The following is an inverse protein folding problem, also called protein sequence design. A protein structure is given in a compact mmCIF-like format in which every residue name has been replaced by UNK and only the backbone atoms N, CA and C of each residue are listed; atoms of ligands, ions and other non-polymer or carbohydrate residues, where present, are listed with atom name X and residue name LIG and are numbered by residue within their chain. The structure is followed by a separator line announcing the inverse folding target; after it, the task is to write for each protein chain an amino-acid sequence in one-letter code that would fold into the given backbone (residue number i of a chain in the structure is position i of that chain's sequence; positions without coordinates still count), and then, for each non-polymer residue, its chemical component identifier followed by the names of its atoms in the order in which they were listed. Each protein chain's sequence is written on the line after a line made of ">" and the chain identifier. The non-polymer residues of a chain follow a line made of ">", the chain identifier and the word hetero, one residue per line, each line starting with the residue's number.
data_IF_047814166734
#
_entry.id   IF_047814166734
#
_cell.length_a   1.000
_cell.length_b   1.000
_cell.length_c   1.000
_cell.angle_alpha   90.00
_cell.angle_beta   90.00
_cell.angle_gamma   90.00
#
_symmetry.space_group_name_H-M   'P 1'
#
loop_
_entity.id
_entity.type
_entity.pdbx_description
1 polymer ?
#
# COMPACT_ATOMS: atom_id res chain seq x y z
N UNK A 1 -36.08 14.57 -18.69
CA UNK A 1 -35.88 14.59 -17.51
C UNK A 1 -34.45 13.48 -17.05
N UNK A 2 -33.38 14.25 -17.86
CA UNK A 2 -31.91 13.40 -17.69
C UNK A 2 -31.54 13.41 -15.97
N UNK A 3 -31.46 12.53 -15.30
CA UNK A 3 -30.90 12.44 -14.30
C UNK A 3 -29.59 12.64 -14.42
N UNK A 4 -28.78 13.18 -13.04
CA UNK A 4 -27.63 13.62 -12.73
C UNK A 4 -27.34 12.46 -12.16
N UNK A 5 -26.41 11.52 -12.47
CA UNK A 5 -25.54 10.59 -12.50
C UNK A 5 -24.27 11.46 -11.41
N UNK A 6 -24.53 11.24 -10.59
CA UNK A 6 -23.30 11.81 -9.42
C UNK A 6 -21.77 10.86 -9.38
N UNK A 7 -21.12 11.32 -10.44
CA UNK A 7 -19.72 10.87 -10.43
C UNK A 7 -18.99 9.86 -8.99
N UNK A 8 -19.34 10.39 -8.27
CA UNK A 8 -19.19 9.65 -6.61
C UNK A 8 -19.48 8.28 -6.30
N UNK A 9 -18.08 7.45 -6.83
CA UNK A 9 -17.54 5.88 -6.02
C UNK A 9 -17.91 6.68 -4.77
N UNK A 10 -18.50 5.72 -3.56
CA UNK A 10 -18.22 5.68 -2.35
C UNK A 10 -16.87 4.78 -2.41
N UNK A 11 -16.51 5.50 -0.98
CA UNK A 11 -15.64 4.85 -0.54
C UNK A 11 -15.45 3.28 -0.58
N UNK A 12 -13.98 2.97 -0.49
CA UNK A 12 -13.33 1.11 -1.07
C UNK A 12 -13.54 0.74 0.83
N UNK A 13 -14.30 -0.14 1.10
CA UNK A 13 -14.08 -0.73 2.66
C UNK A 13 -12.94 -1.36 2.08
N UNK A 14 -11.85 -1.51 3.73
CA UNK A 14 -11.38 -3.04 3.92
C UNK A 14 -11.53 -4.05 3.49
N UNK A 15 -12.68 -4.81 3.26
CA UNK A 15 -12.84 -6.14 2.91
C UNK A 15 -13.31 -6.19 1.72
N UNK A 16 -13.19 -5.24 0.66
CA UNK A 16 -13.09 -4.88 -0.49
C UNK A 16 -11.80 -4.84 -1.49
N UNK A 17 -11.15 -4.33 -0.67
CA UNK A 17 -9.38 -4.19 -0.93
C UNK A 17 -9.09 -5.38 -0.89
N UNK A 18 -8.94 -6.20 0.80
CA UNK A 18 -8.65 -7.59 1.06
C UNK A 18 -9.16 -8.55 -0.17
N UNK A 19 -10.27 -8.49 -0.59
CA UNK A 19 -10.46 -9.49 -1.39
C UNK A 19 -11.09 -9.75 -2.86
N UNK A 20 -9.97 -8.26 -3.56
CA UNK A 20 -9.07 -7.78 -4.63
C UNK A 20 -8.52 -8.52 -4.96
N UNK A 21 -7.26 -9.11 -4.15
CA UNK A 21 -5.80 -9.72 -4.28
C UNK A 21 -5.35 -8.61 -4.81
N UNK A 22 -5.60 -7.46 -5.18
CA UNK A 22 -4.31 -6.35 -5.51
C UNK A 22 -3.09 -5.44 -4.73
N UNK A 23 -3.27 -5.76 -3.63
CA UNK A 23 -2.30 -5.52 -2.11
C UNK A 23 -2.02 -7.06 -1.59
N UNK A 24 -1.00 -6.79 -1.51
CA UNK A 24 -0.25 -7.79 -0.11
C UNK A 24 -0.08 -7.33 1.26
N UNK A 25 -1.19 -5.97 1.79
CA UNK A 25 -0.75 -5.24 2.67
C UNK A 25 -2.16 -6.21 3.46
N UNK A 26 -2.29 -6.76 4.88
CA UNK A 26 -3.10 -7.41 5.66
C UNK A 26 -4.05 -6.13 6.21
N UNK A 27 -5.61 -6.70 5.89
CA UNK A 27 -6.62 -5.94 6.91
C UNK A 27 -6.50 -4.78 7.40
N UNK A 28 -5.76 -5.53 8.47
CA UNK A 28 -5.23 -4.45 9.83
C UNK A 28 -4.02 -2.88 9.36
N UNK A 29 -3.46 -3.38 8.67
CA UNK A 29 -3.15 -2.34 7.72
C UNK A 29 -3.28 -0.88 7.21
N UNK A 30 -4.36 -1.38 6.45
CA UNK A 30 -5.18 -0.90 5.64
C UNK A 30 -6.58 -0.11 6.93
N UNK A 31 -6.92 -0.47 7.60
CA UNK A 31 -7.51 0.16 8.79
C UNK A 31 -6.49 1.20 9.12
N UNK A 32 -5.33 0.62 9.27
CA UNK A 32 -4.22 1.79 9.76
C UNK A 32 -4.03 2.96 8.85
N UNK A 33 -4.25 2.80 7.55
CA UNK A 33 -4.13 3.52 6.53
C UNK A 33 -5.28 4.43 6.79
N UNK A 34 -6.76 4.30 6.75
CA UNK A 34 -8.14 4.99 6.79
C UNK A 34 -7.86 5.89 7.90
N UNK A 35 -7.14 5.10 9.38
CA UNK A 35 -7.24 5.95 10.32
C UNK A 35 -6.26 7.55 10.19
N UNK A 36 -5.08 7.26 9.43
CA UNK A 36 -4.19 8.31 9.39
C UNK A 36 -4.86 9.13 7.94
N UNK A 37 -5.54 8.80 6.78
CA UNK A 37 -6.37 9.85 6.34
C UNK A 37 -7.20 10.66 7.00
N UNK A 38 -7.90 9.58 7.99
CA UNK A 38 -8.79 10.80 8.58
C UNK A 38 -8.50 11.71 9.59
N UNK A 39 -6.86 11.46 10.20
CA UNK A 39 -5.94 12.29 11.39
C UNK A 39 -5.77 13.05 10.29
N UNK A 40 -5.50 13.53 8.96
CA UNK A 40 -4.72 14.29 8.05
C UNK A 40 -5.35 15.39 7.52
N UNK A 41 -6.88 14.37 7.16
CA UNK A 41 -8.16 15.31 6.96
C UNK A 41 -8.68 15.89 7.82
N UNK A 42 -9.22 15.59 9.38
CA UNK A 42 -9.18 16.17 10.42
C UNK A 42 -9.03 17.46 10.92
N UNK A 43 -7.21 17.23 10.88
CA UNK A 43 -6.33 18.04 11.30
C UNK A 43 -5.99 19.17 10.21
N UNK A 44 -6.22 19.21 9.13
CA UNK A 44 -6.37 20.16 7.42
C UNK A 44 -4.65 20.30 7.11
N UNK A 45 -3.84 19.03 7.61
CA UNK A 45 -2.69 18.61 7.34
C UNK A 45 -2.25 18.80 5.88
N UNK A 46 -1.78 20.23 5.46
CA UNK A 46 -1.89 20.63 3.83
C UNK A 46 -0.65 19.50 3.28
N UNK A 47 -1.05 18.88 1.62
CA UNK A 47 0.15 18.18 1.15
C UNK A 47 -1.02 17.47 0.43
N UNK A 48 -0.20 16.28 -0.11
CA UNK A 48 -0.52 15.28 -1.04
C UNK A 48 0.06 14.10 -0.54
N UNK A 49 -0.59 13.00 -1.08
CA UNK A 49 -0.35 11.36 -0.54
C UNK A 49 0.95 10.80 -1.46
N UNK A 50 1.92 9.93 -1.03
CA UNK A 50 3.23 9.40 -2.03
C UNK A 50 3.15 7.75 -1.36
N UNK A 51 3.42 6.97 -2.30
CA UNK A 51 3.22 5.39 -1.86
C UNK A 51 4.66 4.92 -2.29
N UNK A 52 5.76 4.70 -1.78
CA UNK A 52 7.09 4.27 -2.36
C UNK A 52 6.72 2.39 -2.17
N UNK A 53 6.91 1.85 -3.14
CA UNK A 53 6.45 -0.13 -3.49
C UNK A 53 4.78 -0.14 -3.83
N UNK A 54 4.57 0.08 -5.03
CA UNK A 54 2.89 0.02 -5.05
C UNK A 54 2.58 -1.50 -4.99
N UNK A 55 3.35 -1.46 -5.70
CA UNK A 55 3.10 -3.41 -6.29
C UNK A 55 2.02 -3.66 -7.01
N UNK A 56 0.73 -4.16 -6.97
CA UNK A 56 -0.26 -4.15 -7.66
C UNK A 56 -1.04 -3.11 -7.82
N UNK A 57 -0.97 -1.96 -6.37
CA UNK A 57 -1.65 -0.99 -6.30
C UNK A 57 -2.66 -0.75 -5.68
N UNK A 58 -3.31 -2.01 -4.73
CA UNK A 58 -4.64 -1.84 -4.71
C UNK A 58 -4.28 -0.95 -2.65
N UNK A 59 -3.19 -1.00 -2.36
CA UNK A 59 -3.66 0.13 -1.21
C UNK A 59 -3.20 1.67 -1.98
N UNK A 60 -2.60 2.16 -3.15
CA UNK A 60 -2.76 2.88 -4.06
C UNK A 60 -4.11 3.44 -4.45
N UNK A 61 -4.95 2.61 -5.12
CA UNK A 61 -6.52 2.57 -5.12
C UNK A 61 -7.23 2.81 -3.89
N UNK A 62 -6.78 2.33 -2.66
CA UNK A 62 -7.39 2.88 -1.77
C UNK A 62 -7.41 4.03 -1.05
N UNK A 63 -6.58 4.10 -0.92
CA UNK A 63 -5.40 5.83 -0.72
C UNK A 63 -6.64 7.01 -1.55
N UNK A 64 -6.35 6.36 -3.06
CA UNK A 64 -7.16 7.70 -3.85
C UNK A 64 -8.61 7.60 -3.57
N UNK A 65 -9.43 6.30 -3.46
CA UNK A 65 -10.75 6.79 -2.73
C UNK A 65 -11.47 7.34 -1.74
N UNK A 66 -10.21 7.78 -0.81
CA UNK A 66 -11.07 7.92 0.50
C UNK A 66 -10.09 9.59 0.32
N UNK A 67 -8.89 10.00 -0.11
CA UNK A 67 -8.76 11.19 0.34
C UNK A 67 -9.46 12.48 -0.68
N UNK A 68 -9.15 13.25 -0.31
CA UNK A 68 -10.13 14.87 -0.67
C UNK A 68 -9.37 14.97 -2.24
N UNK A 69 -10.55 14.98 -2.84
CA UNK A 69 -10.06 15.15 -4.55
C UNK A 69 -9.30 16.06 -4.97
N UNK A 70 -9.18 17.02 -4.21
CA UNK A 70 -8.25 18.52 -4.39
C UNK A 70 -6.57 17.96 -4.14
N UNK A 71 -6.17 17.04 -3.28
CA UNK A 71 -5.25 16.34 -3.29
C UNK A 71 -4.90 15.41 -4.44
N UNK A 72 -3.25 14.92 -4.70
CA UNK A 72 -2.80 14.58 -5.70
C UNK A 72 -1.94 12.74 -4.78
N UNK A 73 -2.40 12.15 -5.39
CA UNK A 73 -1.82 10.77 -4.90
C UNK A 73 -0.89 10.53 -6.24
N UNK A 74 0.74 10.27 -5.42
CA UNK A 74 1.96 10.19 -6.33
C UNK A 74 2.38 8.10 -5.61
N UNK A 75 1.62 7.61 -7.08
CA UNK A 75 2.32 5.93 -6.07
C UNK A 75 4.23 6.07 -7.55
N UNK A 76 5.14 5.51 -6.49
CA UNK A 76 6.07 5.52 -7.03
C UNK A 76 6.79 3.64 -6.76
N UNK A 77 6.86 3.46 -8.26
CA UNK A 77 7.90 1.83 -7.91
C UNK A 77 8.74 1.33 -9.08
N UNK A 78 9.52 0.83 -9.03
CA UNK A 78 10.21 0.11 -10.26
C UNK A 78 9.79 -0.68 -11.32
N UNK A 79 8.15 -1.12 -10.78
CA UNK A 79 7.42 -1.66 -11.65
C UNK A 79 7.88 -2.95 -12.21
N UNK A 80 8.42 -3.72 -11.48
CA UNK A 80 9.21 -5.17 -11.38
C UNK A 80 9.77 -5.75 -10.02
N UNK A 81 10.61 -6.71 -10.30
CA UNK A 81 11.35 -7.14 -8.98
C UNK A 81 11.87 -6.39 -8.28
N UNK A 82 11.88 -6.35 -6.56
CA UNK A 82 13.41 -5.80 -6.38
C UNK A 82 14.50 -6.51 -6.31
N UNK A 83 14.86 -4.82 -7.01
CA UNK A 83 16.56 -5.42 -7.31
C UNK A 83 17.51 -6.04 -6.45
N UNK A 84 18.44 -6.63 -6.79
CA UNK A 84 19.33 -7.09 -5.91
C UNK A 84 20.02 -5.87 -5.21
N UNK A 85 20.56 -6.33 -3.43
CA UNK A 85 21.11 -5.66 -2.90
C UNK A 85 22.35 -4.99 -3.35
N UNK A 86 23.04 -3.83 -3.51
CA UNK A 86 24.16 -3.31 -3.96
C UNK A 86 25.00 -3.13 -2.67
N UNK A 87 26.93 -2.85 -2.98
CA UNK A 87 27.71 -3.20 -1.93
C UNK A 87 27.26 -2.20 -0.50
N UNK A 88 26.52 -1.10 -0.95
CA UNK A 88 26.42 0.40 0.45
C UNK A 88 24.70 -0.71 1.24
N UNK A 89 24.00 -1.33 0.76
CA UNK A 89 22.91 -1.53 1.61
C UNK A 89 22.98 -2.58 2.60
N UNK A 90 22.22 -2.81 3.87
CA UNK A 90 22.85 -3.57 5.21
C UNK A 90 22.98 -4.95 4.98
N UNK A 91 23.31 -5.41 5.94
CA UNK A 91 23.49 -7.05 5.75
C UNK A 91 21.82 -7.57 5.97
N UNK A 92 21.29 -7.07 6.60
CA UNK A 92 19.53 -7.67 6.24
C UNK A 92 18.78 -7.47 4.71
N UNK A 93 19.30 -7.00 4.05
CA UNK A 93 19.18 -6.52 2.68
C UNK A 93 19.39 -7.84 1.66
N UNK A 94 20.84 -7.87 2.30
CA UNK A 94 21.94 -9.25 1.97
C UNK A 94 21.04 -10.62 2.08
N UNK A 95 20.80 -10.56 2.84
CA UNK A 95 19.49 -11.86 3.79
C UNK A 95 18.80 -12.17 3.40
N UNK A 96 17.96 -11.25 3.38
CA UNK A 96 16.17 -11.04 3.05
C UNK A 96 16.11 -11.04 1.41
N UNK A 97 16.69 -10.30 0.60
CA UNK A 97 16.67 -10.17 -0.88
C UNK A 97 17.78 -11.06 -1.47
N UNK A 98 18.84 -11.70 -1.22
CA UNK A 98 19.92 -12.30 -1.65
C UNK A 98 19.32 -14.11 -1.36
N UNK A 99 18.83 -14.08 -0.18
CA UNK A 99 18.14 -15.49 0.24
C UNK A 99 17.21 -15.73 -0.08
N UNK A 100 16.17 -14.94 -0.92
CA UNK A 100 14.75 -14.88 -1.60
C UNK A 100 14.54 -16.20 -2.85
N UNK A 101 13.44 -16.85 -2.83
CA UNK A 101 14.20 -17.93 -3.86
C UNK A 101 13.02 -17.34 -5.21
N UNK A 102 13.15 -15.53 -5.47
CA UNK A 102 12.71 -15.18 -6.40
C UNK A 102 14.11 -15.21 -7.50
N UNK A 103 15.36 -15.54 -7.20
CA UNK A 103 16.66 -16.18 -7.96
C UNK A 103 15.92 -17.76 -7.99
N UNK A 104 14.83 -18.36 -8.90
CA UNK A 104 15.01 -19.38 -9.10
C UNK A 104 14.30 -20.83 -7.89
N UNK A 105 13.35 -21.71 -8.40
CA UNK A 105 12.44 -21.69 -7.84
C UNK A 105 12.19 -23.00 -7.12
N UNK A 106 12.26 -22.95 -5.61
CA UNK A 106 11.92 -24.12 -4.59
C UNK A 106 11.38 -23.39 -3.80
N UNK A 107 9.83 -24.13 -3.56
CA UNK A 107 9.28 -24.24 -2.16
C UNK A 107 8.81 -23.10 -1.46
N UNK A 108 7.50 -23.32 -1.10
CA UNK A 108 6.47 -22.18 -0.51
C UNK A 108 7.36 -21.94 1.49
N UNK A 109 6.84 -20.97 1.85
CA UNK A 109 6.92 -20.90 3.53
C UNK A 109 6.40 -19.31 3.57
N UNK A 110 4.96 -19.55 3.86
CA UNK A 110 4.80 -17.81 4.70
C UNK A 110 4.81 -18.24 5.70
N UNK A 111 5.29 -16.97 6.49
CA UNK A 111 6.16 -16.92 8.18
C UNK A 111 5.58 -15.62 8.30
N UNK A 112 4.07 -15.29 9.16
CA UNK A 112 4.14 -14.71 10.52
C UNK A 112 4.67 -13.32 10.32
N UNK A 113 4.13 -12.46 10.28
CA UNK A 113 4.32 -10.97 10.46
C UNK A 113 3.68 -10.83 11.74
N UNK A 114 4.06 -11.10 13.31
CA UNK A 114 3.92 -10.52 13.95
C UNK A 114 4.27 -9.02 14.08
N UNK A 115 3.21 -8.02 14.19
CA UNK A 115 3.36 -7.09 14.01
C UNK A 115 3.93 -6.30 15.34
N UNK A 116 5.11 -5.63 15.45
CA UNK A 116 5.19 -4.14 16.85
C UNK A 116 4.52 -2.90 16.14
N UNK A 117 3.04 -2.98 17.11
CA UNK A 117 2.51 -2.33 17.41
C UNK A 117 3.11 -1.19 17.62
N UNK A 118 3.73 -0.17 16.92
CA UNK A 118 4.18 1.12 17.22
C UNK A 118 3.64 2.32 16.28
N UNK A 119 2.24 3.06 16.97
CA UNK A 119 1.42 3.74 16.67
C UNK A 119 2.94 5.14 16.11
N UNK A 120 1.88 6.00 15.68
CA UNK A 120 2.29 7.30 14.79
C UNK A 120 1.52 8.41 15.68
#
# INVERSE_FOLDING_TARGET
>A
MFGSYSKRLPPLSVSDIARSKLTYLPAAKLQNITQCIQKVQTQRVPGDFVEFGVALGGSGIFIARQMARSRRFVGLDVCGMIPAPGPRDDQKSHEVIGSSPAVNPKESAATDITATNRTC
#
